data_IF_836486829020
#
_entry.id   IF_836486829020
#
_cell.length_a   1.000
_cell.length_b   1.000
_cell.length_c   1.000
_cell.angle_alpha   90.00
_cell.angle_beta   90.00
_cell.angle_gamma   90.00
#
_symmetry.space_group_name_H-M   'P 1'
#
loop_
_entity.id
_entity.type
_entity.pdbx_description
1 polymer ?
#
# COMPACT_ATOMS: atom_id res chain seq x y z
N UNK A 1 2.95 20.35 4.16
CA UNK A 1 2.77 18.94 3.79
C UNK A 1 1.16 18.17 4.73
N UNK A 2 -0.33 17.99 4.96
CA UNK A 2 -0.68 17.76 5.87
C UNK A 2 -0.36 16.04 5.82
N UNK A 3 0.35 15.24 7.22
CA UNK A 3 0.58 14.56 7.51
C UNK A 3 -0.69 13.31 7.80
N UNK A 4 -2.04 14.04 7.92
CA UNK A 4 -3.30 13.37 8.07
C UNK A 4 -4.12 13.75 6.35
N UNK A 5 -3.42 12.73 5.32
CA UNK A 5 -4.76 12.79 4.30
C UNK A 5 -5.11 11.29 4.46
N UNK A 6 -6.16 11.57 3.17
CA UNK A 6 -7.09 10.03 2.99
C UNK A 6 -6.16 9.32 2.51
N UNK A 7 -5.18 9.41 1.54
CA UNK A 7 -4.03 8.49 0.96
C UNK A 7 -3.51 8.03 2.23
N UNK A 8 -2.64 9.11 2.72
CA UNK A 8 -1.90 7.96 4.30
C UNK A 8 -2.53 7.48 4.96
N UNK A 9 -4.18 7.73 5.37
CA UNK A 9 -4.36 6.66 6.50
C UNK A 9 -4.86 5.58 5.58
N UNK A 10 -5.22 5.85 4.35
CA UNK A 10 -5.58 4.40 3.89
C UNK A 10 -4.38 3.34 3.44
N UNK A 11 -3.72 3.77 3.06
CA UNK A 11 -1.53 3.48 2.85
C UNK A 11 -1.36 2.67 4.01
N UNK A 12 -1.25 3.49 5.62
CA UNK A 12 -1.01 2.90 6.79
C UNK A 12 -1.66 1.71 6.92
N UNK A 13 -3.16 1.99 6.84
CA UNK A 13 -4.48 0.50 6.55
C UNK A 13 -4.07 -0.78 6.35
N UNK A 14 -3.62 -0.32 4.57
CA UNK A 14 -2.91 -1.05 4.42
C UNK A 14 -1.63 -2.04 4.24
N UNK A 15 -0.73 -1.29 4.76
CA UNK A 15 0.39 -1.50 5.57
C UNK A 15 -0.08 -2.64 6.63
N UNK A 16 -0.42 -2.15 7.95
CA UNK A 16 -0.93 -2.77 9.06
C UNK A 16 -1.71 -4.38 8.34
N UNK A 17 -2.30 -4.10 7.83
CA UNK A 17 -2.91 -5.64 7.07
C UNK A 17 -2.22 -5.80 5.97
N UNK A 18 -0.97 -5.68 5.30
CA UNK A 18 0.02 -6.35 5.03
C UNK A 18 0.51 -7.08 5.93
N UNK A 19 1.15 -6.31 6.81
CA UNK A 19 2.04 -6.62 7.97
C UNK A 19 1.86 -8.09 8.81
N UNK A 20 0.30 -7.89 9.18
CA UNK A 20 -0.73 -9.00 9.92
C UNK A 20 -1.04 -10.17 8.86
N UNK A 21 -0.90 -10.09 7.90
CA UNK A 21 -1.06 -10.88 6.76
C UNK A 21 0.25 -11.73 5.87
N UNK A 22 1.19 -11.07 6.25
CA UNK A 22 2.44 -11.81 5.73
C UNK A 22 3.04 -12.30 6.66
N UNK A 23 3.12 -11.50 8.50
CA UNK A 23 3.46 -12.66 9.20
C UNK A 23 2.56 -14.15 9.69
N UNK A 24 1.40 -14.20 8.93
CA UNK A 24 0.71 -15.12 9.11
C UNK A 24 1.58 -16.41 8.08
N UNK A 25 1.50 -15.48 6.75
CA UNK A 25 2.00 -16.40 5.19
C UNK A 25 3.20 -16.89 5.83
N UNK A 26 3.89 -16.58 6.83
CA UNK A 26 5.48 -16.42 6.71
C UNK A 26 5.79 -17.78 7.77
N UNK A 27 4.65 -17.86 8.48
CA UNK A 27 4.73 -18.50 9.70
C UNK A 27 4.12 -20.27 8.92
N UNK A 28 3.63 -19.85 7.91
CA UNK A 28 3.11 -21.05 7.40
C UNK A 28 4.38 -21.73 6.00
N UNK A 29 4.88 -20.74 6.24
CA UNK A 29 5.99 -21.20 4.92
C UNK A 29 6.97 -21.99 5.00
N UNK A 30 7.30 -22.37 6.07
CA UNK A 30 8.11 -23.58 6.70
C UNK A 30 8.75 -24.34 6.35
N UNK A 31 7.62 -25.01 5.07
CA UNK A 31 7.90 -26.73 4.50
C UNK A 31 8.87 -26.02 3.13
N UNK A 32 7.75 -25.14 2.78
CA UNK A 32 8.67 -24.44 1.12
C UNK A 32 9.70 -24.02 1.21
N UNK A 33 10.08 -23.47 2.07
CA UNK A 33 11.79 -23.06 2.55
C UNK A 33 12.17 -24.21 2.54
N UNK A 34 12.09 -25.25 3.04
CA UNK A 34 13.34 -26.38 3.41
C UNK A 34 13.35 -26.88 1.92
N UNK A 35 12.64 -26.89 0.39
CA UNK A 35 12.91 -27.06 -0.65
C UNK A 35 14.02 -25.92 -1.74
N UNK A 36 13.03 -25.03 -1.35
CA UNK A 36 13.66 -24.08 -2.01
C UNK A 36 14.76 -22.81 -1.34
N UNK A 37 14.90 -23.09 -0.38
CA UNK A 37 16.15 -22.62 0.50
C UNK A 37 16.29 -21.24 0.43
N UNK A 38 17.56 -20.55 0.12
CA UNK A 38 17.45 -19.04 0.26
C UNK A 38 16.98 -17.81 -1.09
N UNK A 39 16.23 -18.69 -2.14
CA UNK A 39 15.42 -18.43 -3.21
C UNK A 39 14.05 -18.25 -2.55
N UNK A 40 13.64 -19.29 -2.18
CA UNK A 40 12.05 -18.83 -1.54
C UNK A 40 12.54 -17.61 -0.57
N UNK A 41 13.70 -17.39 0.49
CA UNK A 41 13.29 -16.28 1.14
C UNK A 41 13.69 -14.80 0.31
N UNK A 42 13.92 -14.62 -0.74
CA UNK A 42 14.38 -13.67 -1.59
C UNK A 42 12.75 -13.44 -2.30
N UNK A 43 12.09 -14.83 -2.85
CA UNK A 43 11.13 -14.69 -3.03
C UNK A 43 10.21 -13.73 -2.32
N UNK A 44 10.20 -13.93 -1.01
CA UNK A 44 9.13 -13.84 0.34
C UNK A 44 9.39 -12.15 0.10
N UNK A 45 10.60 -11.55 0.27
CA UNK A 45 11.22 -10.38 0.46
C UNK A 45 10.77 -9.74 -0.68
N UNK A 46 10.91 -10.02 -1.40
CA UNK A 46 10.37 -9.30 -2.78
C UNK A 46 8.92 -9.21 -2.59
N UNK A 47 8.29 -9.90 -2.79
CA UNK A 47 6.60 -9.86 -2.57
C UNK A 47 6.15 -8.97 -1.51
N UNK A 48 6.98 -9.13 -0.72
CA UNK A 48 6.83 -7.86 0.54
C UNK A 48 6.98 -6.42 0.01
N UNK A 49 8.19 -6.03 -0.47
CA UNK A 49 8.22 -5.09 -0.94
C UNK A 49 7.39 -4.65 -2.08
N UNK A 50 7.01 -5.82 -2.80
CA UNK A 50 6.35 -5.01 -4.12
C UNK A 50 4.66 -4.85 -3.77
N UNK A 51 4.30 -5.51 -2.53
CA UNK A 51 3.08 -5.51 -2.26
C UNK A 51 2.50 -3.96 -1.39
N UNK A 52 3.82 -3.48 -0.63
CA UNK A 52 4.05 -2.17 -0.38
C UNK A 52 4.57 -1.04 -0.83
N UNK A 53 5.38 -1.30 -2.10
CA UNK A 53 5.16 -0.11 -3.02
C UNK A 53 3.81 0.30 -3.82
N UNK A 54 3.04 -0.97 -4.08
CA UNK A 54 1.83 -1.05 -4.47
C UNK A 54 0.74 -0.18 -3.73
N UNK A 55 0.51 -0.60 -2.46
CA UNK A 55 -0.02 0.26 -1.62
C UNK A 55 0.71 1.63 -1.08
N UNK A 56 1.75 2.01 -1.36
CA UNK A 56 2.52 3.31 -1.43
C UNK A 56 1.75 4.70 -2.57
N UNK A 57 1.78 2.94 -4.19
CA UNK A 57 1.17 4.38 -5.06
C UNK A 57 -0.26 4.18 -5.33
N UNK A 58 -1.51 3.31 -4.84
CA UNK A 58 -2.51 3.39 -4.49
C UNK A 58 -3.10 4.85 -3.34
N UNK A 59 -2.24 4.90 -2.32
CA UNK A 59 -2.32 5.74 -1.44
C UNK A 59 -2.21 7.29 -2.19
N UNK A 60 -1.19 7.35 -3.08
CA UNK A 60 -0.78 8.59 -3.72
C UNK A 60 -1.86 8.93 -4.82
N UNK A 61 -2.08 7.65 -5.73
CA UNK A 61 -3.22 8.29 -6.70
C UNK A 61 -4.43 8.89 -5.74
N UNK A 62 -5.13 8.06 -4.56
CA UNK A 62 -5.89 8.74 -4.20
C UNK A 62 -5.88 9.98 -3.45
N UNK A 63 -4.87 10.11 -3.11
CA UNK A 63 -4.73 11.90 -2.45
C UNK A 63 -4.52 12.60 -3.95
N UNK A 64 -3.98 12.38 -5.32
CA UNK A 64 -4.07 13.14 -6.20
C UNK A 64 -5.77 12.91 -6.76
N UNK A 65 -6.48 12.04 -6.78
CA UNK A 65 -7.58 12.06 -7.20
C UNK A 65 -8.69 13.05 -5.96
N UNK A 66 -8.60 13.37 -4.89
CA UNK A 66 -8.84 14.12 -4.28
C UNK A 66 -8.96 15.88 -4.53
N UNK A 67 -7.07 15.88 -4.22
CA UNK A 67 -7.10 17.16 -5.15
C UNK A 67 -7.73 17.44 -6.24
N UNK A 68 -7.47 16.52 -7.37
CA UNK A 68 -8.35 16.90 -9.01
C UNK A 68 -9.87 17.19 -8.53
N UNK A 69 -10.00 16.50 -7.72
CA UNK A 69 -11.89 16.92 -7.65
C UNK A 69 -12.48 17.81 -6.95
N UNK A 70 -11.35 18.42 -5.70
CA UNK A 70 -11.46 19.35 -5.25
C UNK A 70 -11.26 21.10 -5.88
N UNK A 71 -10.38 20.61 -6.86
CA UNK A 71 -9.69 21.77 -7.95
C UNK A 71 -11.46 22.34 -9.03
N UNK A 72 -11.94 20.90 -9.23
CA UNK A 72 -12.71 20.64 -9.91
C UNK A 72 -14.16 21.53 -9.69
N UNK A 73 -14.60 21.29 -8.28
CA UNK A 73 -15.24 21.72 -7.37
C UNK A 73 -15.35 23.68 -7.37
N UNK A 74 -13.99 23.99 -6.62
CA UNK A 74 -13.82 25.02 -6.12
C UNK A 74 -13.64 25.90 -7.73
N UNK A 75 -13.53 25.45 -8.84
CA UNK A 75 -13.69 25.79 -10.20
C UNK A 75 -15.14 26.25 -10.19
N UNK A 76 -16.28 25.57 -10.27
CA UNK A 76 -17.03 25.23 -10.71
C UNK A 76 -18.14 26.57 -9.54
N UNK A 77 -17.71 26.93 -8.15
CA UNK A 77 -18.37 27.81 -7.53
C UNK A 77 -17.46 28.76 -7.76
N UNK A 78 -16.41 29.23 -8.20
CA UNK A 78 -16.24 29.91 -8.92
C UNK A 78 -17.11 31.15 -10.17
N UNK A 79 -17.87 30.26 -10.90
CA UNK A 79 -19.05 30.37 -12.14
C UNK A 79 -20.01 30.72 -11.09
N UNK A 80 -20.57 30.44 -10.27
CA UNK A 80 -22.16 30.23 -9.70
C UNK A 80 -22.10 31.71 -8.77
#
# INVERSE_FOLDING_TARGET
WALLSPGAILSTALMLATTLGFSYWVNNFGSYSKIYGSIGTVLVVMTLIYINALILLIGFELNVSIEVLKKEQDQIDYFN
#
